data_IF_391643269270
#
_entry.id   IF_391643269270
#
_cell.length_a   1.000
_cell.length_b   1.000
_cell.length_c   1.000
_cell.angle_alpha   90.00
_cell.angle_beta   90.00
_cell.angle_gamma   90.00
#
_symmetry.space_group_name_H-M   'P 1'
#
loop_
_entity.id
_entity.type
_entity.pdbx_description
1 polymer ?
#
# COMPACT_ATOMS: atom_id res chain seq x y z
N UNK A 1 -3.43 -19.24 -10.39
CA UNK A 1 -2.34 -20.18 -9.79
C UNK A 1 -1.00 -19.67 -10.09
N UNK A 2 -0.71 -18.90 -9.24
CA UNK A 2 1.20 -18.79 -8.72
C UNK A 2 1.14 -19.52 -7.66
N UNK A 3 1.79 -21.03 -7.43
CA UNK A 3 2.64 -21.42 -6.54
C UNK A 3 3.63 -20.97 -5.95
N UNK A 4 3.77 -20.08 -5.20
CA UNK A 4 5.02 -19.61 -4.69
C UNK A 4 5.29 -18.78 -3.82
N UNK A 5 4.53 -17.83 -3.53
CA UNK A 5 4.05 -16.87 -2.80
C UNK A 5 4.83 -16.24 -0.88
N UNK A 6 4.49 -18.31 -0.80
CA UNK A 6 4.94 -18.12 0.66
C UNK A 6 6.25 -18.54 0.78
N UNK A 7 6.98 -19.44 -0.20
CA UNK A 7 7.62 -20.23 -0.05
C UNK A 7 9.30 -18.95 -0.53
N UNK A 8 8.89 -17.94 -1.05
CA UNK A 8 10.42 -16.82 -1.55
C UNK A 8 10.97 -16.21 -0.04
N UNK A 9 10.12 -16.58 0.86
CA UNK A 9 10.91 -15.47 2.20
C UNK A 9 11.89 -16.39 3.45
N UNK A 10 11.79 -18.17 2.48
CA UNK A 10 12.58 -18.89 3.57
C UNK A 10 14.49 -18.65 2.68
N UNK A 11 15.16 -17.54 3.15
CA UNK A 11 15.93 -18.22 2.83
C UNK A 11 17.50 -17.27 2.54
N UNK A 12 17.24 -15.84 2.60
CA UNK A 12 18.12 -14.62 2.53
C UNK A 12 18.06 -14.34 3.75
N UNK A 13 19.78 -14.12 4.54
CA UNK A 13 20.06 -13.47 5.95
C UNK A 13 19.65 -12.18 5.80
N UNK A 14 18.72 -12.10 6.70
CA UNK A 14 18.52 -10.28 7.28
C UNK A 14 19.54 -9.29 7.05
N UNK A 15 20.55 -9.71 7.26
CA UNK A 15 21.59 -8.70 7.47
C UNK A 15 22.36 -8.37 5.65
N UNK A 16 22.09 -9.18 4.70
CA UNK A 16 21.88 -8.93 3.39
C UNK A 16 21.73 -7.63 2.82
N UNK A 17 20.22 -7.91 3.26
CA UNK A 17 18.89 -7.22 2.65
C UNK A 17 18.88 -5.97 3.12
N UNK A 18 19.19 -5.41 4.75
CA UNK A 18 19.47 -3.90 5.06
C UNK A 18 20.65 -3.16 4.35
N UNK A 19 21.32 -3.68 3.86
CA UNK A 19 22.42 -3.09 3.04
C UNK A 19 21.86 -2.54 1.90
N UNK A 20 21.22 -3.61 0.99
CA UNK A 20 20.73 -3.44 -0.30
C UNK A 20 19.64 -2.27 -0.05
N UNK A 21 18.92 -1.95 0.56
CA UNK A 21 17.57 -0.72 0.79
C UNK A 21 18.41 0.37 1.29
N UNK A 22 19.03 0.48 1.71
CA UNK A 22 19.89 1.92 2.27
C UNK A 22 20.46 2.80 0.81
N UNK A 23 21.01 2.56 0.00
CA UNK A 23 21.14 3.06 -1.51
C UNK A 23 19.16 3.68 -1.51
N UNK A 24 18.64 2.62 -2.11
CA UNK A 24 16.97 3.14 -2.37
C UNK A 24 16.12 4.42 -1.20
N UNK A 25 16.67 4.29 0.38
CA UNK A 25 16.50 4.58 1.35
C UNK A 25 16.79 6.08 0.70
N UNK A 26 18.31 6.50 0.54
CA UNK A 26 18.86 7.63 0.40
C UNK A 26 18.89 8.26 -1.09
N UNK A 27 18.45 7.24 -1.97
CA UNK A 27 17.56 7.89 -3.38
C UNK A 27 16.16 8.35 -3.39
N UNK A 28 15.47 8.26 -2.78
CA UNK A 28 14.06 8.23 -2.46
C UNK A 28 13.83 9.29 -1.39
N UNK A 29 15.08 9.57 -0.27
CA UNK A 29 14.94 11.24 0.54
C UNK A 29 15.56 12.02 -1.27
N UNK A 30 16.52 11.81 -1.76
CA UNK A 30 17.05 12.66 -2.53
C UNK A 30 15.97 13.29 -3.24
N UNK A 31 15.38 12.00 -4.63
CA UNK A 31 14.29 12.69 -5.22
C UNK A 31 13.19 12.78 -4.75
N UNK A 32 12.81 12.47 -4.27
CA UNK A 32 10.89 12.60 -3.35
C UNK A 32 11.24 13.65 -2.24
N UNK A 33 12.12 14.20 -1.22
CA UNK A 33 12.08 14.84 -0.23
C UNK A 33 11.86 15.95 -0.57
N UNK A 34 12.20 17.12 -1.40
CA UNK A 34 12.07 18.12 -2.14
C UNK A 34 10.61 18.26 -2.14
N UNK A 35 9.88 17.12 -2.76
CA UNK A 35 8.42 17.37 -3.18
C UNK A 35 7.37 17.66 -1.73
N UNK A 36 6.34 18.83 -2.19
CA UNK A 36 5.62 19.02 -0.91
C UNK A 36 4.42 18.08 -0.63
N UNK A 37 4.79 16.78 1.20
CA UNK A 37 3.89 16.32 1.51
C UNK A 37 2.54 16.72 2.78
N UNK A 38 1.73 17.54 2.17
CA UNK A 38 0.42 18.11 3.27
C UNK A 38 0.21 17.57 4.67
N UNK A 39 0.11 17.86 5.42
CA UNK A 39 -0.54 17.69 6.61
C UNK A 39 -1.55 17.45 6.69
N UNK A 40 -1.83 16.75 7.54
CA UNK A 40 -3.85 16.43 7.73
C UNK A 40 -4.44 15.41 6.54
N UNK A 41 -3.61 14.35 5.77
CA UNK A 41 -3.35 13.94 4.71
C UNK A 41 -3.38 12.60 4.88
N UNK A 42 -4.48 11.71 4.38
CA UNK A 42 -4.39 10.27 4.60
C UNK A 42 -3.51 9.87 3.04
N UNK A 43 -2.39 9.81 3.18
CA UNK A 43 -1.33 8.64 1.61
C UNK A 43 -2.01 7.31 1.74
N UNK A 44 -2.66 6.92 0.13
CA UNK A 44 -2.64 5.29 0.08
C UNK A 44 -1.46 5.11 -1.06
N UNK A 45 -0.58 4.02 -0.49
CA UNK A 45 0.18 3.27 -0.55
C UNK A 45 0.42 2.46 -1.03
N UNK A 46 0.81 2.13 -2.62
CA UNK A 46 0.76 0.68 -3.16
C UNK A 46 2.09 0.02 -2.65
N UNK A 47 1.61 -1.68 -1.85
CA UNK A 47 2.66 -1.98 -1.76
C UNK A 47 3.19 -3.06 -2.83
N UNK A 48 4.39 -4.26 -2.54
CA UNK A 48 4.60 -5.22 -3.63
C UNK A 48 3.66 -6.24 -3.61
N UNK A 49 3.74 -7.07 -4.86
CA UNK A 49 2.74 -7.99 -4.97
C UNK A 49 3.27 -9.29 -5.08
N UNK A 50 4.50 -9.33 -5.04
CA UNK A 50 5.68 -10.58 -4.89
C UNK A 50 6.70 -10.15 -5.24
N UNK A 51 7.09 -8.64 -5.69
CA UNK A 51 8.82 -8.33 -5.94
C UNK A 51 9.17 -6.93 -4.96
N UNK A 52 10.12 -7.51 -4.28
CA UNK A 52 10.03 -5.83 -2.88
C UNK A 52 10.46 -4.98 -4.00
N UNK A 53 11.86 -4.93 -4.87
CA UNK A 53 11.66 -4.25 -5.44
C UNK A 53 10.69 -2.86 -6.37
N UNK A 54 9.42 -4.09 -6.56
CA UNK A 54 8.51 -2.53 -6.69
C UNK A 54 7.66 -1.73 -6.05
N UNK A 55 8.13 -1.52 -5.16
CA UNK A 55 8.21 -0.39 -4.32
C UNK A 55 8.61 1.14 -5.03
N UNK A 56 7.64 2.08 -5.28
CA UNK A 56 8.48 3.37 -5.68
C UNK A 56 8.94 4.02 -4.68
N UNK A 57 9.90 4.90 -4.90
CA UNK A 57 10.98 5.37 -4.51
C UNK A 57 10.05 6.98 -3.33
N UNK A 58 9.01 7.06 -4.18
CA UNK A 58 8.03 8.05 -3.15
C UNK A 58 7.50 7.52 -1.98
N UNK A 59 7.00 6.39 -2.25
CA UNK A 59 6.71 5.37 -1.27
C UNK A 59 7.45 5.25 -0.22
N UNK A 60 9.01 4.62 0.18
CA UNK A 60 9.82 4.32 0.70
C UNK A 60 9.96 5.71 1.22
N UNK A 61 10.01 7.13 0.82
CA UNK A 61 9.96 8.34 1.32
C UNK A 61 8.80 8.94 2.41
N UNK A 62 7.98 8.62 1.90
CA UNK A 62 6.25 8.86 2.58
C UNK A 62 6.54 7.83 3.80
N UNK A 63 6.66 6.53 3.73
CA UNK A 63 6.65 5.72 4.63
C UNK A 63 7.79 5.87 5.60
N UNK A 64 8.83 6.90 5.74
CA UNK A 64 9.53 7.49 6.52
C UNK A 64 8.98 8.49 7.51
N UNK A 65 8.20 9.30 6.49
CA UNK A 65 7.33 10.99 6.92
C UNK A 65 6.60 11.09 7.74
N UNK A 66 5.52 9.71 7.77
CA UNK A 66 4.51 9.98 8.11
C UNK A 66 4.06 9.56 9.80
N UNK A 67 3.54 10.09 10.02
CA UNK A 67 3.38 10.43 11.77
C UNK A 67 3.28 8.59 12.48
N UNK A 68 2.04 7.93 11.56
CA UNK A 68 1.67 6.74 11.69
C UNK A 68 1.19 6.23 10.46
N UNK A 69 1.28 4.33 10.47
CA UNK A 69 0.75 3.72 9.36
C UNK A 69 -0.13 2.79 9.59
N UNK A 70 -1.76 2.75 8.92
CA UNK A 70 -2.66 2.27 9.06
C UNK A 70 -2.48 1.16 7.95
N UNK A 71 -3.19 -0.06 8.54
CA UNK A 71 -2.64 -1.36 7.79
C UNK A 71 -3.57 -2.49 8.15
N UNK A 72 -3.87 -3.48 7.00
CA UNK A 72 -4.40 -4.77 7.31
C UNK A 72 -3.95 -5.31 8.82
N UNK A 73 -2.82 -5.77 8.87
CA UNK A 73 -2.29 -6.83 9.64
C UNK A 73 -0.96 -6.16 9.86
N UNK A 74 -0.78 -5.67 11.00
CA UNK A 74 0.30 -4.84 11.50
C UNK A 74 1.76 -6.02 11.85
N UNK A 75 1.48 -6.86 11.89
CA UNK A 75 2.67 -7.91 11.79
C UNK A 75 3.42 -8.13 10.39
N UNK A 76 2.50 -8.25 9.08
CA UNK A 76 2.80 -8.15 7.73
C UNK A 76 3.51 -6.36 7.38
N UNK A 77 2.75 -5.24 7.57
CA UNK A 77 3.33 -4.64 7.31
C UNK A 77 4.74 -4.09 8.27
N UNK A 78 5.18 -4.55 9.37
CA UNK A 78 6.22 -4.15 10.27
C UNK A 78 7.44 -5.21 9.46
N UNK A 79 6.87 -6.28 8.95
CA UNK A 79 7.62 -7.25 8.36
C UNK A 79 8.15 -6.68 6.74
N UNK A 80 7.03 -6.01 6.44
CA UNK A 80 7.49 -5.57 5.12
C UNK A 80 8.49 -4.24 5.43
N UNK A 81 7.82 -3.42 6.28
CA UNK A 81 8.83 -2.53 6.49
C UNK A 81 10.22 -2.57 6.87
N UNK A 82 10.64 -3.62 7.44
CA UNK A 82 11.88 -4.37 7.98
C UNK A 82 12.65 -4.66 6.73
N UNK A 83 11.75 -5.31 5.50
CA UNK A 83 12.57 -5.63 4.37
C UNK A 83 13.49 -4.61 3.59
N UNK A 84 12.73 -2.78 4.15
CA UNK A 84 13.14 -2.16 3.43
C UNK A 84 14.38 -1.41 4.56
N UNK A 85 14.45 -1.82 5.72
CA UNK A 85 15.22 -0.68 6.93
C UNK A 85 14.69 -0.06 7.69
N UNK A 86 13.48 -0.26 7.55
CA UNK A 86 12.26 0.64 8.15
C UNK A 86 12.18 0.31 9.26
N UNK A 87 12.04 1.17 10.10
CA UNK A 87 11.70 0.31 11.55
C UNK A 87 10.77 2.04 11.92
N UNK A 88 9.38 0.81 12.49
CA UNK A 88 8.76 2.02 13.29
C UNK A 88 8.21 1.18 14.36
N UNK A 89 8.10 2.00 15.91
CA UNK A 89 7.17 1.62 16.96
C UNK A 89 6.14 0.98 16.60
N UNK A 90 5.38 -0.23 17.32
CA UNK A 90 4.62 -0.81 17.24
C UNK A 90 2.93 0.50 17.62
N UNK A 91 3.13 1.27 18.04
CA UNK A 91 2.09 2.62 18.95
C UNK A 91 2.18 2.97 17.23
N UNK A 92 3.06 3.09 16.56
CA UNK A 92 2.91 4.05 14.70
C UNK A 92 1.85 2.82 14.27
N UNK A 93 1.80 1.82 13.90
CA UNK A 93 1.25 0.88 13.39
C UNK A 93 -0.39 0.44 13.68
N UNK A 94 -1.25 1.17 13.07
CA UNK A 94 -2.35 1.07 13.41
C UNK A 94 -3.60 0.33 12.04
N UNK A 95 -4.22 -1.12 13.11
CA UNK A 95 -4.93 -1.66 12.67
C UNK A 95 -6.13 -1.58 12.06
N UNK A 96 -6.17 -1.81 10.60
CA UNK A 96 -7.81 -1.37 10.21
C UNK A 96 -8.11 -2.95 9.29
N UNK A 97 -9.15 -3.50 10.02
CA UNK A 97 -9.50 -4.89 9.19
C UNK A 97 -11.13 -4.49 9.51
N UNK A 98 -12.06 -5.48 8.67
CA UNK A 98 -13.50 -5.64 8.56
C UNK A 98 -14.33 -5.43 9.88
N UNK A 99 -13.65 -5.74 11.06
CA UNK A 99 -14.22 -5.97 12.46
C UNK A 99 -14.45 -4.62 13.52
N UNK A 100 -13.23 -3.36 13.03
CA UNK A 100 -12.88 -2.39 13.67
C UNK A 100 -13.36 -1.25 12.70
N UNK A 101 -13.11 -1.50 11.26
CA UNK A 101 -13.18 -0.20 10.31
C UNK A 101 -13.66 1.44 10.73
N UNK A 102 -14.47 1.13 11.13
CA UNK A 102 -15.59 2.33 11.78
C UNK A 102 -14.89 3.23 12.91
N UNK A 103 -14.27 2.43 13.58
CA UNK A 103 -14.02 2.59 15.27
C UNK A 103 -12.44 3.36 14.83
N UNK A 104 -11.27 2.64 13.76
CA UNK A 104 -10.31 3.00 13.51
C UNK A 104 -10.11 4.04 12.67
N UNK A 105 -11.08 4.25 11.88
CA UNK A 105 -11.41 5.14 10.44
C UNK A 105 -11.44 6.94 11.55
N UNK A 106 -12.41 6.67 12.39
CA UNK A 106 -12.60 7.65 13.47
C UNK A 106 -10.89 8.32 14.08
N UNK A 107 -10.75 7.40 14.83
CA UNK A 107 -9.57 7.66 15.05
C UNK A 107 -8.23 8.18 14.43
N UNK A 108 -8.17 7.74 13.16
CA UNK A 108 -7.58 8.28 11.76
C UNK A 108 -7.59 9.47 11.91
N UNK A 109 -9.14 9.97 11.52
CA UNK A 109 -9.92 10.82 11.16
C UNK A 109 -9.46 11.91 12.02
N UNK A 110 -9.57 11.90 13.44
CA UNK A 110 -8.95 12.89 14.68
C UNK A 110 -7.23 13.04 14.27
N UNK A 111 -6.56 12.17 14.17
CA UNK A 111 -4.93 12.52 14.04
C UNK A 111 -4.85 13.02 12.86
N UNK A 112 -5.70 12.73 11.76
CA UNK A 112 -5.45 14.09 10.85
C UNK A 112 -5.87 15.46 10.84
N UNK A 113 -7.15 15.68 11.32
CA UNK A 113 -7.51 16.79 11.75
C UNK A 113 -6.78 17.09 13.05
N UNK A 114 -5.60 16.78 13.62
CA UNK A 114 -4.26 17.37 14.56
C UNK A 114 -3.34 17.83 13.37
N UNK A 115 -3.42 17.39 11.99
CA UNK A 115 -2.57 18.01 10.68
C UNK A 115 -1.62 17.13 10.78
N UNK A 116 -1.55 15.12 11.65
CA UNK A 116 -0.62 14.22 11.66
C UNK A 116 -0.94 13.80 9.69
N UNK A 117 0.27 13.58 9.66
CA UNK A 117 0.06 12.29 8.22
C UNK A 117 0.17 11.40 8.31
N UNK A 118 -0.98 10.30 7.92
CA UNK A 118 -0.99 8.96 8.03
C UNK A 118 -0.91 8.22 6.74
N UNK A 119 -0.02 7.17 6.48
CA UNK A 119 -0.06 6.07 5.37
C UNK A 119 -1.20 5.51 5.36
N UNK A 120 -1.67 4.69 4.66
CA UNK A 120 -2.55 3.34 4.74
C UNK A 120 -2.33 2.48 3.37
N UNK A 121 -1.80 1.11 3.61
CA UNK A 121 -1.42 0.25 3.45
C UNK A 121 -2.00 -1.09 3.53
N UNK A 122 -2.32 -1.50 2.07
CA UNK A 122 -2.94 -3.29 2.20
C UNK A 122 -1.72 -4.15 2.27
N UNK A 123 -2.00 -5.21 2.59
CA UNK A 123 -0.80 -6.33 2.35
C UNK A 123 -0.73 -6.27 1.42
N UNK A 124 -1.42 -6.34 0.30
CA UNK A 124 -0.27 -6.58 -1.36
C UNK A 124 -1.34 -5.82 -2.32
N UNK A 125 -0.28 -4.60 -2.68
CA UNK A 125 -0.68 -3.97 -4.24
C UNK A 125 -1.07 -2.91 -3.76
N UNK A 126 -2.14 -2.03 -4.59
CA UNK A 126 -2.75 -0.73 -5.00
C UNK A 126 -4.28 -0.93 -3.62
N UNK A 127 -4.23 -0.30 -2.39
CA UNK A 127 -5.34 -0.31 -1.53
C UNK A 127 -6.68 0.44 -2.14
N UNK A 128 -7.92 -0.23 -1.62
CA UNK A 128 -9.03 0.45 -1.88
C UNK A 128 -9.84 -0.28 -2.97
N UNK A 129 -8.90 -1.37 -3.61
CA UNK A 129 -9.57 -2.20 -4.17
C UNK A 129 -10.29 -3.61 -3.69
N UNK A 130 -9.84 -4.36 -3.05
CA UNK A 130 -10.58 -5.63 -1.94
C UNK A 130 -10.03 -5.54 -0.95
N UNK A 131 -9.58 -4.08 -0.08
CA UNK A 131 -9.33 -3.91 1.20
C UNK A 131 -10.58 -2.90 1.44
N UNK A 132 -10.21 -2.60 3.26
CA UNK A 132 -10.95 -1.97 4.02
C UNK A 132 -10.68 -0.88 3.54
N UNK A 133 -9.60 -0.04 2.69
CA UNK A 133 -9.15 1.21 2.45
C UNK A 133 -10.22 1.90 1.62
N UNK A 134 -10.74 1.54 0.50
CA UNK A 134 -12.26 2.30 -0.35
C UNK A 134 -12.87 2.94 0.75
N UNK A 135 -13.67 2.20 2.25
CA UNK A 135 -14.59 3.05 3.16
C UNK A 135 -13.85 4.00 4.39
N UNK A 136 -12.35 3.47 4.25
CA UNK A 136 -11.43 4.70 5.09
C UNK A 136 -11.40 5.75 4.30
N UNK A 137 -11.07 6.00 3.13
CA UNK A 137 -10.81 6.95 2.19
C UNK A 137 -12.29 7.50 2.04
N UNK A 138 -13.43 7.08 1.72
CA UNK A 138 -14.78 7.12 2.12
C UNK A 138 -15.07 8.48 3.14
N UNK A 139 -14.69 7.85 4.29
CA UNK A 139 -14.90 8.61 5.45
C UNK A 139 -13.85 9.54 5.61
N UNK A 140 -12.50 9.58 5.27
CA UNK A 140 -11.76 11.06 5.41
C UNK A 140 -12.02 11.63 4.51
N UNK A 141 -12.96 11.37 2.78
CA UNK A 141 -13.09 11.96 1.97
C UNK A 141 -14.49 13.26 2.85
N UNK A 142 -15.28 12.61 3.40
CA UNK A 142 -16.76 12.81 4.14
C UNK A 142 -16.52 13.96 5.14
N UNK A 143 -15.44 13.73 6.11
CA UNK A 143 -14.90 14.86 7.24
C UNK A 143 -14.07 16.22 6.63
N UNK A 144 -14.27 15.93 5.20
CA UNK A 144 -13.69 17.30 4.50
C UNK A 144 -11.94 17.18 4.00
N UNK A 145 -11.06 16.01 4.30
CA UNK A 145 -10.05 15.65 4.47
C UNK A 145 -9.20 15.13 3.29
N UNK A 146 -8.02 15.42 3.19
CA UNK A 146 -7.36 14.83 1.65
C UNK A 146 -7.04 13.13 1.88
N UNK A 147 -7.36 12.38 0.79
CA UNK A 147 -6.59 11.21 0.46
C UNK A 147 -5.80 11.21 -0.47
N UNK A 148 -4.50 11.17 -0.90
CA UNK A 148 -3.37 11.22 -1.65
C UNK A 148 -3.04 10.00 -2.36
N UNK A 149 -3.32 9.45 -3.38
CA UNK A 149 -2.66 8.39 -3.98
C UNK A 149 -1.07 8.36 -3.77
N UNK A 150 -0.35 7.15 -3.91
CA UNK A 150 0.79 6.83 -4.09
C UNK A 150 1.00 5.89 -5.21
N UNK A 151 1.07 5.83 -6.14
CA UNK A 151 0.88 5.50 -7.70
C UNK A 151 1.76 3.82 -7.70
N UNK A 152 2.11 2.44 -7.91
CA UNK A 152 2.70 1.50 -7.78
C UNK A 152 1.84 -0.21 -7.85
N UNK A 153 2.33 -0.71 -7.39
CA UNK A 153 2.04 -2.02 -7.84
C UNK A 153 0.57 -2.19 -7.79
N UNK A 154 0.19 -2.98 -8.87
CA UNK A 154 -1.25 -3.36 -8.89
C UNK A 154 -1.39 -4.91 -9.33
N UNK A 155 -2.18 -5.54 -9.01
CA UNK A 155 -2.55 -7.22 -9.94
C UNK A 155 -3.53 -6.89 -11.18
N UNK A 156 -4.12 -6.12 -11.10
CA UNK A 156 -5.26 -5.43 -12.35
C UNK A 156 -4.63 -5.25 -13.65
N UNK A 157 -3.72 -3.95 -13.27
CA UNK A 157 -2.82 -3.32 -14.13
C UNK A 157 -1.80 -4.30 -14.60
N UNK A 158 -1.12 -4.94 -14.28
CA UNK A 158 -0.43 -6.05 -14.02
C UNK A 158 -0.89 -6.74 -15.29
N UNK A 159 -2.13 -7.54 -14.92
CA UNK A 159 -2.61 -8.57 -15.65
C UNK A 159 -3.46 -7.94 -17.09
N UNK A 160 -3.77 -6.77 -17.05
CA UNK A 160 -3.85 -6.17 -18.17
C UNK A 160 -3.20 -6.00 -19.11
N UNK A 161 -2.18 -5.49 -18.88
CA UNK A 161 -0.84 -5.11 -19.64
C UNK A 161 -0.28 -6.47 -20.08
N UNK A 162 -0.47 -7.68 -20.02
CA UNK A 162 -0.38 -8.72 -20.72
C UNK A 162 -1.01 -9.85 -21.42
N UNK A 163 -2.47 -9.09 -20.98
CA UNK A 163 -3.72 -9.96 -21.88
C UNK A 163 -3.98 -10.19 -22.78
N UNK A 164 -3.47 -8.83 -23.95
CA UNK A 164 -3.72 -9.39 -25.48
C UNK A 164 -4.48 -8.11 -25.77
N UNK A 165 -5.77 -8.12 -25.12
CA UNK A 165 -7.03 -7.52 -25.13
C UNK A 165 -7.06 -6.70 -26.09
N UNK A 166 -6.85 -6.81 -27.55
CA UNK A 166 -7.54 -5.61 -28.19
C UNK A 166 -9.07 -5.63 -28.80
N UNK A 167 -9.49 -4.48 -28.52
CA UNK A 167 -10.73 -4.07 -28.98
C UNK A 167 -10.81 -3.87 -30.77
N UNK A 168 -12.00 -4.37 -31.13
CA UNK A 168 -12.37 -4.59 -32.57
C UNK A 168 -12.36 -2.65 -32.84
N UNK A 169 -12.10 -2.69 -34.28
CA UNK A 169 -11.77 -1.43 -34.89
C UNK A 169 -12.55 -0.39 -34.60
N UNK A 170 -12.25 0.44 -33.61
CA UNK A 170 -13.38 1.75 -33.45
C UNK A 170 -14.07 2.07 -32.20
N UNK A 171 -13.95 0.86 -31.58
CA UNK A 171 -14.55 0.56 -29.86
C UNK A 171 -13.81 0.93 -29.21
N UNK A 172 -14.02 1.40 -27.90
CA UNK A 172 -13.07 1.71 -26.86
C UNK A 172 -13.00 0.39 -25.99
N UNK A 173 -11.75 0.40 -25.90
CA UNK A 173 -11.27 -0.80 -24.77
C UNK A 173 -11.60 -0.20 -23.38
N UNK A 174 -12.79 -1.54 -22.42
CA UNK A 174 -12.95 -1.00 -21.16
C UNK A 174 -12.49 -2.61 -20.71
N UNK A 175 -12.25 -2.41 -19.00
CA UNK A 175 -12.76 -3.73 -18.47
C UNK A 175 -13.49 -3.30 -17.36
N UNK A 176 -13.62 -4.48 -17.16
CA UNK A 176 -14.42 -4.50 -15.28
C UNK A 176 -14.05 -5.83 -14.44
N UNK A 177 -13.66 -4.91 -13.43
CA UNK A 177 -12.53 -5.75 -12.39
C UNK A 177 -14.01 -6.37 -11.54
N UNK A 178 -14.36 -7.64 -11.32
CA UNK A 178 -15.79 -8.36 -10.55
C UNK A 178 -15.16 -8.66 -9.11
N UNK A 179 -14.09 -8.80 -9.31
CA UNK A 179 -13.60 -9.25 -7.90
C UNK A 179 -12.37 -10.66 -7.95
N UNK A 180 -11.69 -10.68 -6.72
CA UNK A 180 -10.69 -11.79 -6.68
C UNK A 180 -11.80 -13.30 -7.14
N UNK A 181 -11.17 -14.51 -7.81
CA UNK A 181 -12.09 -15.60 -8.25
C UNK A 181 -11.71 -16.77 -6.89
N UNK A 182 -12.55 -17.20 -6.59
CA UNK A 182 -13.17 -18.08 -5.71
C UNK A 182 -11.56 -19.16 -5.43
N UNK A 183 -11.14 -19.04 -4.38
CA UNK A 183 -9.51 -20.45 -4.17
C UNK A 183 -9.99 -21.92 -4.19
N UNK A 184 -11.55 -21.74 -3.74
CA UNK A 184 -12.18 -23.10 -3.81
C UNK A 184 -13.05 -23.21 -5.54
N UNK A 185 -12.97 -23.91 -6.23
CA UNK A 185 -13.94 -24.39 -7.02
C UNK A 185 -15.06 -24.46 -6.67
N UNK A 186 -16.09 -23.81 -6.55
CA UNK A 186 -17.36 -24.55 -6.01
C UNK A 186 -18.01 -25.48 -6.75
N UNK A 187 -18.37 -26.32 -6.29
CA UNK A 187 -19.02 -27.97 -6.72
C UNK A 187 -20.15 -27.22 -6.89
#
# INVERSE_FOLDING_TARGET
YWPGAASFFQGIALSTFSITFAAALTAAQAVAGPQTYPTGALYVIATPIGNLADISLRALHVLQLVDAIACEDTRHTQGLLRSYGLERPSAQLLAVHQHNEAQAAQGIIARLQQGQRIAYVSDAGTPGVSDPGARLCAQVAAAGLRSIPLPGASSITSALSVAGCVPPHGESSGFVFYGFLPTKASE
#
